data_IF_765891365274
#
_entry.id   IF_765891365274
#
_cell.length_a   1.000
_cell.length_b   1.000
_cell.length_c   1.000
_cell.angle_alpha   90.00
_cell.angle_beta   90.00
_cell.angle_gamma   90.00
#
_symmetry.space_group_name_H-M   'P 1'
#
loop_
_entity.id
_entity.type
_entity.pdbx_description
1 polymer ?
#
# COMPACT_ATOMS: atom_id res chain seq x y z
N UNK A 1 -28.07 -44.26 -72.91
CA UNK A 1 -27.79 -43.06 -71.56
C UNK A 1 -27.91 -41.72 -71.89
N UNK A 2 -29.13 -41.41 -71.62
CA UNK A 2 -29.98 -40.20 -71.35
C UNK A 2 -30.12 -39.72 -70.14
N UNK A 3 -30.45 -38.35 -69.83
CA UNK A 3 -30.08 -37.71 -68.87
C UNK A 3 -31.29 -37.39 -68.27
N UNK A 4 -31.64 -37.21 -66.46
CA UNK A 4 -32.89 -37.10 -65.91
C UNK A 4 -32.34 -35.54 -66.01
N UNK A 5 -34.11 -34.87 -65.74
CA UNK A 5 -34.17 -33.45 -65.68
C UNK A 5 -33.66 -32.89 -63.63
N UNK A 6 -32.70 -31.66 -63.82
CA UNK A 6 -32.92 -30.57 -63.09
C UNK A 6 -33.82 -30.25 -61.88
N UNK A 7 -33.71 -30.41 -60.92
CA UNK A 7 -34.66 -30.15 -59.86
C UNK A 7 -33.95 -28.25 -59.48
N UNK A 8 -34.97 -27.22 -59.18
CA UNK A 8 -34.75 -26.07 -58.88
C UNK A 8 -33.57 -25.85 -57.28
N UNK A 9 -32.60 -24.68 -57.62
CA UNK A 9 -32.07 -24.26 -56.52
C UNK A 9 -32.92 -23.58 -55.50
N UNK A 10 -32.81 -24.41 -54.19
CA UNK A 10 -33.53 -23.65 -52.93
C UNK A 10 -32.63 -22.31 -52.28
N UNK A 11 -33.44 -20.94 -52.31
CA UNK A 11 -32.92 -20.03 -52.12
C UNK A 11 -32.49 -19.80 -50.01
N UNK A 12 -31.49 -19.20 -49.59
CA UNK A 12 -30.70 -19.71 -48.42
C UNK A 12 -31.60 -18.49 -47.51
N UNK A 13 -32.07 -19.45 -46.55
CA UNK A 13 -32.68 -18.69 -45.34
C UNK A 13 -32.02 -17.82 -44.57
N UNK A 14 -32.73 -16.83 -44.68
CA UNK A 14 -32.04 -15.56 -43.49
C UNK A 14 -31.91 -16.53 -42.26
N UNK A 15 -30.73 -16.41 -41.64
CA UNK A 15 -30.32 -16.58 -40.33
C UNK A 15 -30.88 -15.35 -39.53
N UNK A 16 -31.99 -15.74 -38.86
CA UNK A 16 -32.00 -14.12 -38.10
C UNK A 16 -31.51 -14.55 -36.54
N UNK A 17 -30.13 -13.65 -36.39
CA UNK A 17 -29.58 -13.98 -34.99
C UNK A 17 -30.16 -13.58 -34.02
N UNK A 18 -30.51 -14.56 -33.12
CA UNK A 18 -31.10 -14.18 -32.11
C UNK A 18 -30.08 -13.34 -31.15
N UNK A 19 -30.36 -12.09 -30.60
CA UNK A 19 -29.41 -11.45 -29.44
C UNK A 19 -28.90 -12.30 -28.70
N UNK A 20 -27.66 -12.30 -28.20
CA UNK A 20 -27.13 -12.99 -27.14
C UNK A 20 -27.26 -11.60 -26.43
N UNK A 21 -28.14 -11.92 -24.96
CA UNK A 21 -28.25 -11.15 -24.25
C UNK A 21 -26.73 -11.17 -23.54
N UNK A 22 -26.27 -10.25 -23.57
CA UNK A 22 -24.95 -9.80 -23.19
C UNK A 22 -25.30 -9.79 -21.68
N UNK A 23 -24.96 -10.02 -20.59
CA UNK A 23 -24.90 -9.65 -19.24
C UNK A 23 -23.88 -8.05 -18.91
N UNK A 24 -24.68 -7.45 -18.15
CA UNK A 24 -24.14 -6.11 -17.92
C UNK A 24 -22.89 -6.34 -17.63
N UNK A 25 -21.53 -5.47 -17.76
CA UNK A 25 -20.25 -5.59 -17.25
C UNK A 25 -20.61 -5.09 -15.56
N UNK A 26 -21.46 -4.77 -15.42
CA UNK A 26 -21.64 -3.86 -13.45
C UNK A 26 -22.59 -4.36 -13.02
N UNK A 27 -22.74 -4.14 -11.64
CA UNK A 27 -24.14 -4.84 -11.33
C UNK A 27 -23.61 -3.98 -9.81
N UNK A 28 -24.94 -3.42 -9.35
CA UNK A 28 -25.46 -2.55 -8.16
C UNK A 28 -25.85 -3.25 -7.12
N UNK A 29 -24.60 -3.30 -6.32
CA UNK A 29 -25.43 -3.92 -4.70
C UNK A 29 -25.43 -2.84 -3.85
N UNK A 30 -26.12 -2.82 -3.06
CA UNK A 30 -26.44 -1.71 -1.98
C UNK A 30 -26.07 -0.28 -2.51
N UNK A 31 -26.63 -0.01 -3.37
CA UNK A 31 -26.02 1.38 -3.99
C UNK A 31 -24.65 1.64 -4.36
N UNK A 32 -23.69 0.67 -4.30
CA UNK A 32 -22.30 0.26 -4.93
C UNK A 32 -22.22 -0.12 -6.27
N UNK A 33 -21.07 0.31 -6.77
CA UNK A 33 -21.29 -0.49 -8.48
C UNK A 33 -19.99 -1.61 -8.43
N UNK A 34 -20.19 -2.53 -8.85
CA UNK A 34 -19.51 -3.91 -8.77
C UNK A 34 -18.45 -4.68 -10.22
N UNK A 35 -17.99 -4.94 -10.47
CA UNK A 35 -17.73 -6.10 -11.79
C UNK A 35 -18.97 -6.91 -11.19
N UNK A 36 -19.41 -7.72 -12.62
CA UNK A 36 -20.11 -8.46 -12.78
C UNK A 36 -20.30 -9.47 -13.47
N UNK A 37 -19.31 -10.43 -12.76
CA UNK A 37 -18.50 -11.83 -12.87
C UNK A 37 -18.57 -12.56 -11.68
N UNK A 38 -19.53 -13.56 -11.82
CA UNK A 38 -19.34 -14.93 -10.75
C UNK A 38 -18.84 -15.82 -10.58
N UNK A 39 -17.50 -15.52 -11.74
CA UNK A 39 -16.17 -15.76 -11.54
C UNK A 39 -15.12 -15.63 -10.78
N UNK A 40 -15.50 -14.22 -10.60
CA UNK A 40 -14.03 -13.18 -9.78
C UNK A 40 -14.31 -13.17 -8.71
N UNK A 41 -13.52 -13.55 -8.18
CA UNK A 41 -13.15 -13.21 -6.64
C UNK A 41 -13.54 -12.12 -5.73
N UNK A 42 -13.16 -11.15 -6.63
CA UNK A 42 -13.00 -9.93 -6.25
C UNK A 42 -13.71 -8.96 -5.16
N UNK A 43 -13.59 -8.96 -4.39
CA UNK A 43 -14.63 -8.23 -3.46
C UNK A 43 -15.30 -6.95 -3.70
N UNK A 44 -14.16 -5.90 -4.10
CA UNK A 44 -14.15 -4.40 -3.94
C UNK A 44 -15.43 -4.03 -5.02
N UNK A 45 -16.01 -2.63 -4.93
CA UNK A 45 -16.74 -1.83 -6.34
C UNK A 45 -15.45 -1.53 -6.95
N UNK A 46 -16.09 -0.72 -8.49
CA UNK A 46 -15.53 -0.13 -9.22
C UNK A 46 -16.41 1.53 -9.12
N UNK A 47 -16.66 2.31 -8.09
CA UNK A 47 -17.30 3.64 -7.76
C UNK A 47 -16.22 4.26 -7.67
N UNK A 48 -16.86 5.44 -7.74
CA UNK A 48 -15.84 6.94 -8.07
C UNK A 48 -15.09 6.59 -6.32
N UNK A 49 -16.33 6.24 -5.36
CA UNK A 49 -15.64 6.07 -3.89
C UNK A 49 -14.11 5.02 -3.80
N UNK A 50 -14.79 3.90 -4.43
CA UNK A 50 -13.64 3.20 -4.43
C UNK A 50 -11.88 3.52 -5.30
N UNK A 51 -12.19 4.85 -6.69
CA UNK A 51 -11.24 5.25 -7.38
C UNK A 51 -10.42 6.08 -6.30
N UNK A 52 -11.37 6.85 -5.52
CA UNK A 52 -10.48 7.65 -4.36
C UNK A 52 -9.96 7.13 -3.18
N UNK A 53 -10.35 5.85 -2.72
CA UNK A 53 -9.57 5.19 -1.94
C UNK A 53 -8.23 4.41 -2.26
N UNK A 54 -8.40 3.55 -3.68
CA UNK A 54 -7.12 2.92 -4.60
C UNK A 54 -6.47 4.52 -4.49
N UNK A 55 -6.44 5.51 -4.59
CA UNK A 55 -5.73 6.82 -5.37
C UNK A 55 -4.82 7.28 -3.51
N UNK A 56 -5.73 7.06 -2.66
CA UNK A 56 -5.05 7.15 -1.27
C UNK A 56 -4.75 6.38 -0.72
N UNK A 57 -4.57 4.87 -1.07
CA UNK A 57 -3.56 3.63 -1.17
C UNK A 57 -2.36 3.48 -1.90
N UNK A 58 -2.38 4.15 -2.83
CA UNK A 58 -1.31 4.38 -3.89
C UNK A 58 -0.54 5.16 -3.44
N UNK A 59 -0.80 6.76 -3.09
CA UNK A 59 -0.17 7.01 -2.01
C UNK A 59 0.70 6.93 -0.63
N UNK A 60 0.31 5.96 -0.02
CA UNK A 60 0.17 5.18 0.99
C UNK A 60 1.40 4.42 0.90
N UNK A 61 1.61 3.45 -0.16
CA UNK A 61 2.51 2.91 -0.16
C UNK A 61 3.60 3.62 -1.18
N UNK A 62 3.63 4.61 -1.81
CA UNK A 62 4.64 5.88 -1.66
C UNK A 62 5.10 6.22 -0.97
N UNK A 63 5.12 6.71 0.44
CA UNK A 63 4.91 6.96 1.48
C UNK A 63 6.05 6.30 2.20
N UNK A 64 5.14 4.95 2.64
CA UNK A 64 6.16 3.72 2.99
C UNK A 64 6.99 2.77 2.58
N UNK A 65 7.36 3.20 0.97
CA UNK A 65 8.29 2.58 0.44
C UNK A 65 9.71 3.74 0.01
N UNK A 66 8.78 5.04 -0.14
CA UNK A 66 9.63 6.20 -0.27
C UNK A 66 9.80 5.93 -2.31
N UNK A 67 9.39 5.34 -2.73
CA UNK A 67 9.52 4.99 -4.22
C UNK A 67 7.95 4.48 -4.49
N UNK A 68 7.93 4.32 -6.11
CA UNK A 68 6.39 3.89 -6.36
C UNK A 68 7.23 1.83 -7.07
N UNK A 69 8.47 1.93 -6.69
CA UNK A 69 9.23 0.66 -7.08
C UNK A 69 10.23 0.17 -6.25
N UNK A 70 10.65 -0.61 -5.55
CA UNK A 70 11.06 -1.22 -5.25
C UNK A 70 13.21 -1.65 -5.46
N UNK A 71 12.86 -1.61 -7.15
CA UNK A 71 14.14 -1.86 -7.61
C UNK A 71 14.79 -0.21 -8.27
N UNK A 72 16.03 -0.60 -7.75
CA UNK A 72 16.86 0.55 -8.25
C UNK A 72 16.86 1.12 -9.42
N UNK A 73 16.36 2.02 -10.22
CA UNK A 73 16.69 2.14 -11.65
C UNK A 73 17.31 3.08 -11.88
N UNK A 74 18.29 3.60 -10.73
CA UNK A 74 18.93 4.80 -11.37
C UNK A 74 20.30 3.64 -11.23
N UNK A 75 20.35 2.44 -10.75
CA UNK A 75 21.45 1.74 -11.13
C UNK A 75 21.35 0.83 -12.16
N UNK A 76 19.97 0.66 -12.58
CA UNK A 76 19.27 -0.20 -13.64
C UNK A 76 19.30 0.40 -14.71
N UNK A 77 19.00 -0.60 -16.06
CA UNK A 77 18.41 0.05 -17.20
C UNK A 77 17.28 0.27 -17.35
N UNK A 78 16.44 1.58 -17.33
CA UNK A 78 15.24 1.94 -17.72
C UNK A 78 14.40 0.76 -18.59
N UNK A 79 12.89 0.40 -18.20
CA UNK A 79 12.35 -0.22 -19.31
C UNK A 79 11.95 0.39 -20.22
N UNK A 80 11.82 -0.52 -21.31
CA UNK A 80 10.86 -0.07 -22.81
C UNK A 80 9.68 -0.27 -22.39
N UNK A 81 9.29 -1.57 -22.05
CA UNK A 81 7.77 -2.42 -21.74
C UNK A 81 7.22 -2.81 -21.09
N UNK A 82 6.79 -1.78 -20.19
CA UNK A 82 6.29 -1.45 -18.48
C UNK A 82 4.82 -2.68 -18.28
N UNK A 83 4.66 -4.18 -17.82
CA UNK A 83 3.62 -4.46 -17.82
C UNK A 83 2.84 -4.56 -16.24
N UNK A 84 1.61 -3.29 -16.02
CA UNK A 84 0.85 -3.44 -15.00
C UNK A 84 0.06 -4.56 -15.17
N UNK A 85 -0.44 -5.59 -14.07
CA UNK A 85 -1.39 -6.49 -13.60
C UNK A 85 -2.63 -5.61 -13.02
N UNK A 86 -3.50 -5.85 -12.80
CA UNK A 86 -4.61 -5.11 -12.50
C UNK A 86 -4.63 -3.88 -12.36
N UNK A 87 -4.22 -2.78 -13.93
CA UNK A 87 -4.03 -1.72 -13.55
C UNK A 87 -5.50 -0.51 -12.91
N UNK A 88 -6.25 -1.60 -12.83
CA UNK A 88 -7.59 -0.35 -12.07
C UNK A 88 -7.86 1.02 -12.53
N UNK A 89 -7.28 2.10 -11.87
CA UNK A 89 -7.24 3.33 -12.32
C UNK A 89 -6.59 3.67 -13.10
N UNK A 90 -5.31 3.08 -13.15
CA UNK A 90 -3.65 2.95 -13.89
C UNK A 90 -3.04 4.32 -13.57
N UNK A 91 -3.38 4.78 -11.82
CA UNK A 91 -2.60 5.70 -11.51
C UNK A 91 -0.92 5.57 -10.72
N UNK A 92 -0.55 3.94 -10.54
CA UNK A 92 0.74 3.43 -10.60
C UNK A 92 1.55 3.59 -12.18
N UNK A 93 0.79 3.17 -12.65
CA UNK A 93 1.60 3.47 -14.35
C UNK A 93 1.27 4.81 -14.87
N UNK A 94 0.58 5.98 -14.61
CA UNK A 94 0.92 7.17 -14.37
C UNK A 94 1.92 7.61 -13.58
N UNK A 95 1.81 7.33 -12.41
CA UNK A 95 2.89 8.20 -11.29
C UNK A 95 4.32 7.52 -11.93
N UNK A 96 4.82 5.85 -11.97
CA UNK A 96 5.65 5.49 -12.87
C UNK A 96 6.39 6.19 -13.93
N UNK A 97 5.11 6.56 -15.20
CA UNK A 97 5.64 6.89 -16.58
C UNK A 97 6.77 8.29 -15.74
N UNK A 98 5.92 9.25 -14.99
CA UNK A 98 6.79 10.73 -14.97
C UNK A 98 8.00 10.11 -13.63
N UNK A 99 7.93 9.24 -12.90
CA UNK A 99 9.19 8.98 -12.49
C UNK A 99 10.11 8.89 -13.21
N UNK A 100 10.07 7.76 -14.23
CA UNK A 100 10.69 7.44 -15.59
C UNK A 100 11.21 8.62 -16.07
N UNK A 101 10.22 9.33 -16.58
CA UNK A 101 10.48 10.50 -17.36
C UNK A 101 11.34 11.73 -16.66
N UNK A 102 11.41 11.61 -15.19
CA UNK A 102 12.26 12.53 -14.55
C UNK A 102 13.97 12.03 -14.43
N UNK A 103 14.32 11.01 -14.41
CA UNK A 103 15.02 10.18 -15.40
C UNK A 103 15.83 10.46 -16.80
N UNK A 104 15.15 11.05 -17.94
CA UNK A 104 15.15 11.11 -19.10
C UNK A 104 14.48 10.51 -20.01
N UNK A 105 13.55 9.21 -19.70
CA UNK A 105 12.90 8.00 -20.45
C UNK A 105 11.73 8.85 -20.39
N UNK A 106 11.30 9.57 -20.93
CA UNK A 106 9.25 9.72 -21.10
C UNK A 106 8.76 8.56 -22.33
N UNK A 107 9.58 8.18 -22.84
CA UNK A 107 8.98 7.24 -24.01
C UNK A 107 8.66 5.97 -23.78
N UNK A 108 8.62 5.37 -22.21
CA UNK A 108 8.52 4.15 -21.69
C UNK A 108 7.37 3.88 -22.00
N UNK A 109 6.64 2.45 -22.72
CA UNK A 109 5.23 1.92 -23.56
C UNK A 109 4.85 1.64 -21.57
N UNK A 110 3.60 1.62 -21.22
CA UNK A 110 2.90 0.92 -20.16
C UNK A 110 1.70 0.52 -21.75
N UNK A 111 1.38 -0.77 -20.35
CA UNK A 111 0.31 -1.82 -20.68
C UNK A 111 -0.17 -1.99 -19.48
N UNK A 112 -1.55 -1.88 -19.44
CA UNK A 112 -1.88 -2.03 -18.63
C UNK A 112 -3.60 -3.42 -18.37
N UNK A 113 -3.68 -4.27 -17.79
CA UNK A 113 -4.31 -5.57 -17.56
C UNK A 113 -5.21 -5.31 -16.80
N UNK A 114 -6.34 -5.17 -17.30
CA UNK A 114 -7.49 -5.60 -15.90
C UNK A 114 -8.90 -6.17 -16.52
N UNK A 115 -9.85 -6.34 -15.93
CA UNK A 115 -11.23 -7.23 -16.54
C UNK A 115 -12.31 -5.90 -16.72
N UNK A 116 -12.12 -4.63 -15.98
CA UNK A 116 -12.55 -3.26 -16.60
C UNK A 116 -11.60 -1.82 -16.59
N UNK A 117 -11.93 -1.37 -18.01
CA UNK A 117 -11.35 -0.24 -17.50
C UNK A 117 -11.97 0.91 -16.77
N UNK A 118 -11.11 1.21 -15.79
CA UNK A 118 -11.61 2.49 -14.75
C UNK A 118 -10.70 3.76 -14.90
N UNK A 119 -9.45 3.75 -15.84
CA UNK A 119 -8.84 5.06 -15.77
C UNK A 119 -9.65 6.05 -16.68
N UNK A 120 -8.87 7.51 -16.56
CA UNK A 120 -8.95 8.10 -17.45
C UNK A 120 -8.12 8.32 -18.18
N UNK A 121 -7.98 9.35 -19.47
CA UNK A 121 -7.35 9.67 -20.58
C UNK A 121 -5.93 10.16 -19.80
N UNK A 122 -4.34 9.56 -19.64
CA UNK A 122 -3.57 10.04 -18.82
C UNK A 122 -2.56 10.65 -19.70
N UNK A 123 -2.34 12.29 -19.74
CA UNK A 123 -1.32 13.15 -20.21
C UNK A 123 -0.28 12.52 -20.28
N UNK A 124 0.59 12.56 -21.59
CA UNK A 124 2.07 12.49 -21.76
C UNK A 124 2.63 10.47 -20.99
N UNK A 125 1.41 10.10 -21.20
CA UNK A 125 2.15 8.43 -20.89
C UNK A 125 1.22 7.81 -21.82
N UNK A 126 2.57 6.67 -22.24
CA UNK A 126 2.43 6.05 -23.70
C UNK A 126 1.50 4.82 -23.07
N UNK A 127 0.29 5.19 -22.94
CA UNK A 127 -0.35 3.77 -22.06
C UNK A 127 -1.29 3.20 -22.93
N UNK A 128 -1.40 1.41 -23.07
CA UNK A 128 -1.61 0.64 -23.92
C UNK A 128 -3.27 0.08 -22.95
N UNK A 129 -4.17 -0.13 -22.86
CA UNK A 129 -5.00 -0.72 -22.28
C UNK A 129 -5.48 -2.41 -22.86
N UNK A 130 -5.41 -3.03 -21.86
CA UNK A 130 -6.26 -4.68 -22.35
C UNK A 130 -6.94 -5.19 -21.62
N UNK A 131 -8.67 -5.85 -21.91
CA UNK A 131 -8.73 -6.01 -21.25
C UNK A 131 -9.16 -7.73 -21.10
N UNK A 132 -8.74 -8.07 -20.14
CA UNK A 132 -8.61 -9.60 -20.11
C UNK A 132 -8.42 -9.75 -18.26
N UNK A 133 -9.12 -10.86 -17.94
CA UNK A 133 -8.87 -11.72 -16.68
C UNK A 133 -7.55 -12.49 -16.52
N UNK A 134 -6.62 -11.86 -15.05
CA UNK A 134 -5.52 -12.96 -15.03
C UNK A 134 -5.83 -14.31 -14.23
N UNK A 135 -7.00 -14.92 -14.74
CA UNK A 135 -7.47 -16.13 -14.43
C UNK A 135 -7.46 -16.39 -15.46
N UNK A 136 -7.38 -15.73 -16.85
CA UNK A 136 -8.02 -17.27 -17.91
C UNK A 136 -6.18 -16.74 -18.47
N UNK A 137 -5.94 -18.37 -18.60
CA UNK A 137 -4.42 -18.44 -19.29
C UNK A 137 -4.50 -18.90 -20.57
N UNK A 138 -3.56 -18.48 -21.45
CA UNK A 138 -2.21 -18.16 -21.48
C UNK A 138 -2.87 -16.00 -21.33
N UNK A 139 -1.99 -15.65 -20.47
CA UNK A 139 -2.14 -13.98 -20.96
C UNK A 139 -2.30 -13.53 -22.39
N UNK A 140 -2.76 -12.54 -22.86
CA UNK A 140 -2.89 -12.63 -24.61
C UNK A 140 -1.88 -11.53 -25.01
N UNK A 141 -0.53 -12.15 -24.76
CA UNK A 141 1.03 -11.51 -24.93
C UNK A 141 2.03 -12.52 -25.58
N UNK A 142 2.80 -11.84 -26.47
CA UNK A 142 3.94 -12.70 -26.96
C UNK A 142 5.01 -13.13 -25.78
N UNK A 143 5.64 -14.24 -25.77
CA UNK A 143 6.63 -14.47 -25.12
C UNK A 143 7.31 -13.33 -24.89
N UNK A 144 8.23 -13.39 -24.17
CA UNK A 144 9.49 -12.07 -24.08
C UNK A 144 8.94 -10.78 -24.27
N UNK A 145 7.67 -10.12 -24.17
CA UNK A 145 7.16 -8.58 -24.60
C UNK A 145 7.75 -8.21 -23.59
N UNK A 146 7.89 -8.03 -22.42
CA UNK A 146 7.87 -6.76 -21.19
C UNK A 146 9.35 -6.58 -20.95
N UNK A 147 10.08 -5.87 -20.21
CA UNK A 147 11.16 -5.88 -19.66
C UNK A 147 10.99 -5.71 -18.66
N UNK A 148 9.83 -4.95 -17.94
CA UNK A 148 9.21 -5.33 -16.20
C UNK A 148 7.98 -5.28 -15.92
N UNK A 149 7.36 -6.42 -15.17
CA UNK A 149 6.05 -6.29 -14.87
C UNK A 149 5.94 -5.88 -13.13
N UNK A 150 4.43 -4.91 -13.25
CA UNK A 150 4.47 -4.80 -11.88
C UNK A 150 2.74 -5.71 -11.51
N UNK A 151 3.00 -6.37 -10.08
CA UNK A 151 1.73 -6.91 -9.92
C UNK A 151 1.44 -6.05 -8.60
N UNK A 152 0.88 -5.18 -7.80
CA UNK A 152 0.29 -4.43 -7.27
C UNK A 152 -1.09 -4.89 -6.73
N UNK A 153 -0.91 -5.40 -5.64
CA UNK A 153 -2.55 -5.92 -4.74
C UNK A 153 -3.42 -6.20 -5.63
N UNK A 154 -2.94 -7.29 -6.00
CA UNK A 154 -4.00 -8.25 -7.14
C UNK A 154 -4.20 -9.64 -6.07
N UNK A 155 -4.36 -9.88 -4.94
CA UNK A 155 -4.07 -10.72 -4.25
C UNK A 155 -5.42 -10.87 -3.56
N UNK A 156 -6.18 -10.02 -4.26
CA UNK A 156 -7.82 -10.09 -3.92
C UNK A 156 -8.59 -10.32 -5.04
N UNK A 157 -7.63 -10.27 -6.47
CA UNK A 157 -7.94 -10.24 -7.72
C UNK A 157 -7.69 -12.29 -7.75
N UNK A 158 -7.06 -12.60 -7.70
CA UNK A 158 -6.88 -14.16 -7.54
C UNK A 158 -6.95 -15.36 -6.03
N UNK A 159 -7.69 -16.64 -6.05
CA UNK A 159 -7.34 -17.74 -5.24
C UNK A 159 -6.13 -17.54 -4.65
N UNK A 160 -5.80 -18.21 -3.90
CA UNK A 160 -4.42 -18.35 -3.63
C UNK A 160 -3.41 -19.31 -4.43
N UNK A 161 -4.53 -20.73 -4.78
CA UNK A 161 -3.95 -21.74 -5.52
C UNK A 161 -3.39 -21.18 -7.22
N UNK A 162 -4.57 -20.17 -7.73
CA UNK A 162 -4.08 -19.82 -8.95
C UNK A 162 -3.22 -19.50 -8.84
N UNK A 163 -2.44 -18.40 -8.20
CA UNK A 163 -1.03 -18.10 -8.04
C UNK A 163 0.28 -18.81 -8.18
N UNK A 164 0.09 -20.31 -7.64
CA UNK A 164 0.98 -21.14 -7.81
C UNK A 164 1.00 -21.99 -9.01
N UNK A 165 -0.34 -21.80 -9.60
CA UNK A 165 -0.83 -23.17 -10.72
C UNK A 165 -0.51 -22.35 -12.10
N UNK A 166 -0.28 -21.19 -12.55
CA UNK A 166 0.08 -20.74 -13.87
C UNK A 166 0.22 -19.15 -13.91
N UNK A 167 -0.21 -18.50 -12.91
CA UNK A 167 -0.32 -17.03 -13.12
C UNK A 167 1.24 -16.00 -13.61
N UNK A 168 1.87 -17.18 -12.41
CA UNK A 168 3.45 -16.45 -12.33
C UNK A 168 4.08 -17.02 -13.71
N UNK A 169 3.99 -18.63 -14.08
CA UNK A 169 4.64 -18.98 -15.09
C UNK A 169 4.30 -18.48 -16.39
N UNK A 170 2.39 -17.61 -16.23
CA UNK A 170 2.51 -16.95 -17.64
C UNK A 170 3.28 -15.42 -17.30
N UNK A 171 3.28 -14.76 -16.60
CA UNK A 171 4.79 -13.35 -16.01
C UNK A 171 6.02 -13.74 -16.53
N UNK A 172 6.30 -15.31 -15.92
CA UNK A 172 7.69 -15.16 -16.72
C UNK A 172 7.94 -15.33 -18.42
N UNK A 173 6.69 -16.46 -18.81
CA UNK A 173 6.44 -16.69 -20.13
C UNK A 173 7.05 -15.11 -21.17
N UNK A 174 6.04 -14.10 -20.44
CA UNK A 174 5.91 -12.87 -20.99
C UNK A 174 6.66 -11.89 -21.00
N UNK A 175 7.63 -11.89 -19.88
CA UNK A 175 8.46 -11.64 -19.21
C UNK A 175 10.06 -11.14 -20.49
N UNK A 176 11.04 -10.94 -20.43
CA UNK A 176 12.18 -10.98 -21.36
C UNK A 176 13.13 -11.91 -20.24
N UNK A 177 14.38 -12.19 -20.82
CA UNK A 177 15.23 -12.44 -20.37
C UNK A 177 16.00 -11.32 -19.52
N UNK A 178 16.31 -11.37 -18.41
CA UNK A 178 16.63 -10.39 -17.67
C UNK A 178 15.82 -9.24 -17.32
N UNK A 179 14.75 -9.37 -17.26
CA UNK A 179 13.77 -8.42 -17.33
C UNK A 179 13.16 -8.63 -15.91
N UNK A 180 12.30 -7.50 -14.77
CA UNK A 180 12.24 -7.73 -14.24
C UNK A 180 10.57 -8.17 -13.30
N UNK A 181 10.27 -8.68 -12.66
CA UNK A 181 8.91 -9.10 -11.94
C UNK A 181 9.27 -8.44 -10.46
N UNK A 182 7.93 -7.66 -10.36
CA UNK A 182 8.23 -6.96 -8.85
C UNK A 182 6.34 -7.24 -8.39
N UNK A 183 6.00 -7.77 -7.12
CA UNK A 183 5.37 -8.08 -6.86
C UNK A 183 5.19 -7.01 -5.39
N UNK A 184 4.12 -6.53 -4.59
CA UNK A 184 3.70 -5.76 -3.81
C UNK A 184 2.75 -6.31 -3.83
N UNK A 185 2.56 -6.11 -2.04
CA UNK A 185 1.36 -6.24 -1.39
C UNK A 185 1.19 -5.71 0.06
N UNK A 186 -0.06 -6.11 0.83
CA UNK A 186 -0.29 -5.87 1.88
C UNK A 186 -1.06 -7.30 2.78
N UNK A 187 -0.71 -6.76 3.72
CA UNK A 187 -1.72 -7.87 4.98
C UNK A 187 -3.18 -7.48 4.99
N UNK A 188 -4.01 -8.08 5.41
CA UNK A 188 -5.83 -7.47 5.73
C UNK A 188 -6.20 -7.60 7.05
N UNK A 189 -4.93 -8.61 7.29
CA UNK A 189 -5.39 -9.02 9.18
C UNK A 189 -3.77 -7.78 9.53
N UNK A 190 -4.25 -7.06 10.88
CA UNK A 190 -4.05 -6.61 11.54
C UNK A 190 -2.94 -7.06 12.90
N UNK A 191 -1.87 -7.29 12.72
CA UNK A 191 -0.67 -7.73 13.72
C UNK A 191 0.01 -6.88 14.60
N UNK A 192 0.33 -7.05 15.26
CA UNK A 192 0.74 -6.21 16.82
C UNK A 192 2.43 -6.49 16.84
N UNK A 193 3.06 -5.49 16.50
CA UNK A 193 4.77 -5.21 16.55
C UNK A 193 4.93 -5.92 18.41
N UNK A 194 5.85 -6.58 18.44
CA UNK A 194 6.20 -7.27 19.59
C UNK A 194 7.09 -6.17 20.96
N UNK A 195 7.14 -6.27 21.58
CA UNK A 195 7.80 -5.63 22.67
C UNK A 195 9.29 -6.53 22.65
N UNK A 196 10.34 -5.70 21.44
CA UNK A 196 11.73 -6.45 21.16
C UNK A 196 12.60 -5.46 21.74
N UNK A 197 13.69 -5.62 21.50
CA UNK A 197 15.11 -4.65 21.31
C UNK A 197 14.01 -3.75 20.37
N UNK A 198 14.75 -2.31 20.78
CA UNK A 198 14.41 -1.17 19.48
C UNK A 198 15.18 -2.07 18.42
N UNK A 199 14.54 -1.11 17.72
CA UNK A 199 14.72 -1.27 16.23
C UNK A 199 14.98 -0.46 15.47
N UNK A 200 15.71 -0.37 14.46
CA UNK A 200 16.28 1.32 13.57
C UNK A 200 14.27 1.64 12.50
N UNK A 201 13.74 2.50 13.38
CA UNK A 201 13.08 2.83 12.03
C UNK A 201 13.24 4.12 11.35
N UNK A 202 13.15 3.57 10.20
CA UNK A 202 13.15 3.83 8.75
C UNK A 202 13.04 5.77 9.06
N UNK A 203 13.34 6.42 8.02
CA UNK A 203 13.39 7.91 8.31
C UNK A 203 11.56 8.16 7.84
N UNK A 204 10.86 7.05 7.74
CA UNK A 204 8.75 7.34 7.76
C UNK A 204 8.36 6.59 8.29
N UNK A 205 8.97 6.39 9.64
CA UNK A 205 8.52 6.34 10.62
C UNK A 205 7.85 4.31 10.93
N UNK A 206 7.94 3.60 9.37
CA UNK A 206 8.21 2.52 9.20
C UNK A 206 9.06 2.00 10.05
N UNK A 207 8.96 0.25 10.55
CA UNK A 207 9.78 -0.44 10.74
C UNK A 207 9.94 -1.68 9.92
N UNK A 208 11.70 -2.08 9.70
CA UNK A 208 11.83 -3.05 8.92
C UNK A 208 11.55 -4.53 9.85
N UNK A 209 10.68 -5.32 9.43
CA UNK A 209 10.14 -6.86 9.86
C UNK A 209 11.62 -7.77 9.48
N UNK A 210 11.86 -7.78 10.56
CA UNK A 210 13.18 -8.54 10.50
C UNK A 210 13.27 -9.61 12.24
N UNK A 211 14.45 -9.97 11.99
CA UNK A 211 14.60 -11.06 13.59
C UNK A 211 14.50 -9.82 15.14
N UNK A 212 14.40 -8.17 14.70
CA UNK A 212 14.53 -7.43 15.92
C UNK A 212 13.11 -6.97 15.99
N UNK A 213 12.18 -7.23 14.88
CA UNK A 213 10.83 -6.57 14.91
C UNK A 213 10.14 -7.69 14.81
N UNK A 214 9.13 -8.64 15.14
CA UNK A 214 8.70 -9.31 15.29
C UNK A 214 7.05 -9.09 15.73
N UNK A 215 6.28 -9.74 14.75
CA UNK A 215 4.99 -9.63 14.65
C UNK A 215 4.45 -10.69 15.29
N UNK A 216 3.30 -10.33 16.54
CA UNK A 216 2.13 -11.23 16.84
C UNK A 216 0.42 -11.18 16.26
N UNK A 217 0.02 -12.13 16.22
CA UNK A 217 -1.32 -11.90 15.74
C UNK A 217 -2.13 -11.74 17.03
N UNK A 218 -1.45 -11.39 17.91
CA UNK A 218 -2.96 -11.00 19.29
C UNK A 218 -2.72 -9.37 19.44
N UNK A 219 -3.99 -9.06 19.09
CA UNK A 219 -4.04 -7.93 19.55
C UNK A 219 -4.39 -7.25 20.74
N UNK A 220 -4.14 -6.79 21.49
CA UNK A 220 -5.12 -6.00 22.89
C UNK A 220 -6.19 -5.54 22.04
N UNK A 221 -6.57 -4.77 21.36
CA UNK A 221 -7.70 -4.06 20.75
C UNK A 221 -8.84 -5.17 20.45
N UNK A 222 -10.12 -4.78 21.26
CA UNK A 222 -11.00 -5.48 21.12
C UNK A 222 -11.63 -5.54 19.29
N UNK A 223 -12.01 -4.36 19.26
CA UNK A 223 -12.24 -3.86 17.47
C UNK A 223 -11.15 -4.41 16.50
N UNK A 224 -9.73 -4.81 16.52
CA UNK A 224 -8.89 -5.79 16.33
C UNK A 224 -8.89 -6.77 15.52
N UNK A 225 -9.48 -7.42 17.37
CA UNK A 225 -9.77 -9.02 17.30
C UNK A 225 -10.68 -9.19 16.29
N UNK A 226 -11.95 -8.61 16.83
CA UNK A 226 -13.24 -8.57 16.03
C UNK A 226 -12.93 -8.40 14.12
N UNK A 227 -12.17 -7.46 13.86
CA UNK A 227 -11.96 -7.28 12.16
C UNK A 227 -11.26 -8.35 11.73
N UNK A 228 -10.10 -9.30 12.81
CA UNK A 228 -9.09 -10.12 12.20
C UNK A 228 -9.91 -11.17 11.78
N UNK A 229 -10.86 -12.13 12.73
CA UNK A 229 -12.09 -12.59 12.61
C UNK A 229 -12.90 -12.58 11.87
N UNK A 230 -13.29 -11.22 11.10
CA UNK A 230 -14.23 -11.27 10.51
C UNK A 230 -13.73 -11.55 8.84
N UNK A 231 -12.61 -10.59 8.80
CA UNK A 231 -12.19 -10.70 7.14
C UNK A 231 -11.51 -11.81 6.87
N UNK A 232 -10.89 -12.93 8.40
CA UNK A 232 -10.50 -13.34 7.96
C UNK A 232 -11.44 -15.46 7.38
N UNK A 233 -12.72 -14.50 8.09
CA UNK A 233 -13.81 -15.49 7.66
C UNK A 233 -14.17 -15.19 6.37
N UNK A 234 -14.54 -14.06 5.97
CA UNK A 234 -15.05 -13.28 4.57
C UNK A 234 -14.15 -14.07 3.71
N UNK A 235 -12.89 -13.91 3.56
CA UNK A 235 -11.38 -14.28 2.73
C UNK A 235 -11.17 -15.66 2.29
N UNK A 236 -12.00 -16.67 3.35
CA UNK A 236 -11.34 -18.20 3.26
C UNK A 236 -12.94 -18.43 2.53
N UNK A 237 -13.92 -18.01 2.65
CA UNK A 237 -15.38 -18.15 2.12
C UNK A 237 -14.99 -17.88 0.49
N UNK A 238 -14.14 -17.18 0.06
CA UNK A 238 -13.69 -16.79 -1.37
C UNK A 238 -12.23 -17.31 -1.69
N UNK A 239 -11.62 -18.12 -1.00
CA UNK A 239 -10.35 -18.62 -1.23
C UNK A 239 -9.60 -17.55 -1.45
N UNK A 240 -9.57 -16.56 -0.73
CA UNK A 240 -8.72 -15.42 -0.67
C UNK A 240 -7.84 -15.70 0.47
N UNK A 241 -6.32 -15.40 0.21
CA UNK A 241 -5.34 -14.75 1.44
C UNK A 241 -5.78 -13.95 2.06
N UNK A 242 -5.68 -13.93 3.73
CA UNK A 242 -5.89 -12.79 4.51
C UNK A 242 -4.85 -12.23 4.89
N UNK A 243 -3.77 -12.87 4.98
CA UNK A 243 -2.00 -12.80 4.65
C UNK A 243 -1.40 -12.88 3.47
N UNK A 244 -1.08 -12.13 2.54
CA UNK A 244 -0.50 -12.56 1.35
C UNK A 244 0.91 -11.94 1.36
N UNK A 245 1.82 -11.09 2.36
CA UNK A 245 2.66 -10.96 2.44
C UNK A 245 3.57 -12.15 2.68
N UNK A 246 2.70 -13.27 3.50
CA UNK A 246 3.51 -14.72 3.80
C UNK A 246 3.29 -15.69 2.68
N UNK A 247 2.76 -15.82 1.31
CA UNK A 247 2.89 -16.02 0.30
C UNK A 247 3.47 -15.87 -0.86
N UNK A 248 3.45 -14.77 -0.80
CA UNK A 248 4.63 -14.21 -2.34
C UNK A 248 5.77 -14.33 -2.35
N UNK A 249 6.42 -14.27 -1.21
CA UNK A 249 7.94 -14.83 -1.05
C UNK A 249 8.15 -16.04 -1.68
N UNK A 250 7.65 -17.05 -0.62
CA UNK A 250 7.29 -18.28 -1.22
C UNK A 250 7.15 -18.65 -2.93
N UNK A 251 5.92 -18.18 -3.35
CA UNK A 251 5.73 -18.19 -4.85
C UNK A 251 7.14 -17.92 -5.22
N UNK A 252 7.96 -16.82 -5.55
CA UNK A 252 8.78 -16.35 -6.11
C UNK A 252 9.71 -17.12 -5.78
N UNK A 253 9.98 -17.13 -5.06
CA UNK A 253 11.70 -18.29 -4.64
C UNK A 253 11.21 -19.44 -4.72
N UNK A 254 10.32 -20.34 -5.41
CA UNK A 254 10.05 -21.51 -6.15
C UNK A 254 9.88 -21.69 -7.66
N UNK A 255 10.25 -20.10 -8.59
CA UNK A 255 10.40 -20.38 -9.85
C UNK A 255 11.66 -20.44 -10.04
N UNK A 256 12.31 -21.11 -10.86
CA UNK A 256 13.51 -21.98 -10.93
C UNK A 256 13.66 -20.59 -11.78
N UNK A 257 13.16 -20.29 -13.31
CA UNK A 257 13.65 -19.13 -13.75
C UNK A 257 13.86 -17.41 -13.00
N UNK A 258 13.43 -17.38 -11.90
CA UNK A 258 13.66 -16.08 -11.04
C UNK A 258 14.75 -16.32 -10.49
N UNK A 259 15.48 -15.19 -10.49
CA UNK A 259 17.31 -15.33 -9.72
C UNK A 259 17.26 -13.75 -9.52
N UNK A 260 18.21 -13.68 -8.30
CA UNK A 260 18.01 -12.71 -7.46
C UNK A 260 17.02 -11.64 -6.70
N UNK A 261 16.18 -12.65 -6.44
CA UNK A 261 15.02 -12.13 -5.42
C UNK A 261 15.50 -11.58 -4.37
N UNK A 262 14.92 -10.72 -4.38
CA UNK A 262 15.30 -9.21 -3.10
C UNK A 262 13.76 -9.30 -2.42
N UNK A 263 13.58 -8.82 -1.13
CA UNK A 263 12.30 -8.15 -0.46
C UNK A 263 12.57 -7.40 0.64
N UNK A 264 11.35 -6.52 0.50
CA UNK A 264 11.52 -5.58 1.69
C UNK A 264 9.72 -6.15 2.35
N UNK A 265 9.69 -5.87 3.75
CA UNK A 265 8.69 -6.05 4.75
C UNK A 265 8.87 -5.17 5.46
N UNK A 266 7.62 -4.14 5.63
CA UNK A 266 7.52 -2.61 6.52
C UNK A 266 6.42 -2.61 7.36
N UNK A 267 6.30 -3.02 8.89
CA UNK A 267 5.42 -2.23 9.24
C UNK A 267 5.08 -0.84 9.48
N UNK A 268 3.94 -0.79 9.43
CA UNK A 268 3.53 0.79 10.01
C UNK A 268 2.39 0.71 10.93
N UNK A 269 3.09 1.26 11.89
CA UNK A 269 2.29 1.23 12.99
C UNK A 269 1.20 1.92 12.67
N UNK A 270 0.20 1.83 13.52
CA UNK A 270 -1.70 2.84 13.69
C UNK A 270 -1.28 3.98 14.27
N UNK A 271 -0.54 3.77 15.38
CA UNK A 271 -0.36 4.77 16.21
C UNK A 271 0.78 5.40 17.02
N UNK A 272 1.28 6.15 17.88
CA UNK A 272 2.28 5.97 18.30
C UNK A 272 3.08 4.73 19.84
N UNK A 273 4.00 4.07 19.24
CA UNK A 273 4.30 2.64 19.88
C UNK A 273 5.32 3.17 21.41
N UNK A 274 5.07 2.27 22.43
CA UNK A 274 6.06 2.24 23.50
C UNK A 274 7.53 3.44 23.62
N UNK A 275 8.30 2.72 22.62
CA UNK A 275 9.69 3.25 22.44
C UNK A 275 9.66 4.89 21.87
N UNK A 276 8.66 5.09 21.39
CA UNK A 276 8.62 6.21 20.35
C UNK A 276 8.08 7.29 21.38
N UNK A 277 7.95 7.27 22.84
CA UNK A 277 7.75 7.89 23.81
C UNK A 277 8.18 8.51 24.74
N UNK A 278 9.80 8.00 24.73
CA UNK A 278 10.44 8.01 25.69
C UNK A 278 11.53 9.35 26.43
N UNK A 279 10.84 10.46 26.00
CA UNK A 279 11.23 11.50 26.00
C UNK A 279 10.58 12.39 27.28
N UNK A 280 9.28 11.85 27.86
CA UNK A 280 8.80 12.86 29.28
C UNK A 280 9.20 12.41 30.59
N UNK A 281 9.57 11.26 30.63
CA UNK A 281 9.93 10.98 31.98
C UNK A 281 11.48 11.35 32.05
N UNK A 282 12.25 12.26 31.55
CA UNK A 282 13.39 12.16 31.78
C UNK A 282 13.92 13.64 32.75
N UNK A 283 12.52 14.58 32.83
CA UNK A 283 12.77 15.71 33.62
C UNK A 283 12.04 15.94 35.24
N UNK A 284 11.69 14.51 35.76
CA UNK A 284 10.90 14.62 36.92
C UNK A 284 11.60 13.60 37.89
N UNK A 285 13.35 13.60 37.74
CA UNK A 285 13.86 13.30 39.10
C UNK A 285 15.46 13.47 39.52
N UNK A 286 15.35 14.93 39.93
CA UNK A 286 16.48 15.50 40.19
C UNK A 286 16.53 16.26 41.15
N UNK A 287 16.25 16.15 42.57
CA UNK A 287 16.79 16.67 43.56
C UNK A 287 16.17 15.96 45.42
N UNK A 288 16.40 14.69 45.16
CA UNK A 288 17.46 14.19 46.43
C UNK A 288 17.65 15.21 46.69
N UNK A 289 18.02 16.09 47.71
CA UNK A 289 18.65 15.96 48.88
C UNK A 289 18.29 16.51 49.83
N UNK A 290 18.67 15.21 51.27
CA UNK A 290 18.56 15.25 52.59
C UNK A 290 19.08 16.04 53.39
N UNK A 291 18.62 17.09 53.95
CA UNK A 291 18.62 17.87 55.18
C UNK A 291 17.56 18.11 56.14
N UNK A 292 17.36 17.92 57.33
CA UNK A 292 16.77 18.31 58.24
C UNK A 292 16.58 19.63 58.45
N UNK A 293 15.25 19.42 58.88
CA UNK A 293 14.30 20.55 59.52
C UNK A 293 14.92 20.98 61.10
N UNK A 294 16.10 22.34 61.01
CA UNK A 294 15.67 22.66 62.67
C UNK A 294 14.88 24.41 62.41
N UNK A 295 14.04 24.49 63.58
CA UNK A 295 13.52 26.04 63.56
C UNK A 295 14.49 26.76 63.82
N UNK A 296 14.81 27.83 63.86
CA UNK A 296 14.34 29.44 64.00
C UNK A 296 14.92 30.60 63.49
N UNK A 297 14.46 31.70 64.02
CA UNK A 297 14.83 32.95 63.78
C UNK A 297 14.56 34.05 62.80
N UNK A 298 13.28 34.75 62.39
CA UNK A 298 13.13 36.39 62.71
C UNK A 298 14.35 36.64 61.29
N UNK A 299 13.08 37.79 60.74
CA UNK A 299 14.12 39.18 60.17
C UNK A 299 14.74 39.22 59.05
N UNK A 300 14.93 40.38 58.10
CA UNK A 300 14.66 41.65 58.04
C UNK A 300 13.69 42.12 56.08
N UNK A 301 13.02 43.08 56.08
CA UNK A 301 12.75 43.83 55.61
C UNK A 301 13.80 44.53 54.33
N UNK A 302 13.08 45.32 53.08
CA UNK A 302 13.82 46.81 52.61
C UNK A 302 14.67 45.62 51.27
N UNK A 303 14.67 45.99 50.00
CA UNK A 303 14.25 47.30 49.62
C UNK A 303 13.63 47.48 48.34
N UNK A 304 12.77 48.32 47.03
CA UNK A 304 12.74 49.36 46.45
C UNK A 304 13.51 49.11 45.10
N UNK A 305 13.38 48.96 44.04
CA UNK A 305 12.75 50.14 43.06
C UNK A 305 13.64 50.75 42.00
N UNK A 306 13.38 50.43 40.61
CA UNK A 306 13.63 51.67 39.74
C UNK A 306 13.94 50.75 38.13
N UNK A 307 13.83 52.02 37.28
CA UNK A 307 12.87 51.27 36.16
C UNK A 307 14.33 51.44 34.92
N UNK A 308 13.70 51.16 33.58
CA UNK A 308 14.45 51.03 32.22
C UNK A 308 14.68 52.07 31.28
N UNK A 309 16.12 52.12 30.79
CA UNK A 309 16.23 53.04 29.74
C UNK A 309 16.91 52.41 28.59
N UNK A 310 15.88 52.27 27.52
CA UNK A 310 16.15 52.01 25.90
C UNK A 310 17.37 53.46 25.57
N UNK A 311 18.37 53.31 24.77
CA UNK A 311 19.01 54.07 23.46
C UNK A 311 19.29 53.39 22.51
N UNK A 312 19.04 54.14 21.55
CA UNK A 312 18.90 54.09 20.03
C UNK A 312 20.26 54.35 19.43
N UNK A 313 20.83 53.23 17.91
CA UNK A 313 21.44 54.29 16.89
C UNK A 313 21.15 52.95 15.67
N UNK A 314 20.84 52.90 14.72
CA UNK A 314 20.94 53.51 13.38
C UNK A 314 22.49 53.43 12.76
N UNK A 315 22.38 52.77 11.77
CA UNK A 315 21.99 53.01 9.79
C UNK A 315 22.96 52.22 8.98
N UNK A 316 22.61 51.68 7.90
CA UNK A 316 23.16 51.25 6.69
C UNK A 316 24.45 50.16 6.58
N UNK A 317 24.48 49.07 5.50
CA UNK A 317 23.40 49.22 4.35
C UNK A 317 24.74 48.93 3.61
N UNK A 318 24.79 47.53 2.78
CA UNK A 318 25.09 47.45 1.11
C UNK A 318 24.75 46.33 0.86
N UNK A 319 24.48 45.57 -0.44
CA UNK A 319 24.32 44.47 -0.66
C UNK A 319 26.09 43.74 -1.13
N UNK A 320 26.16 42.37 -1.21
CA UNK A 320 26.96 41.73 -2.04
C UNK A 320 26.65 40.05 -1.63
N UNK A 321 26.48 39.23 -2.41
CA UNK A 321 27.05 37.62 -2.64
C UNK A 321 27.02 36.54 -1.98
N UNK A 322 26.05 35.47 -2.60
CA UNK A 322 26.22 34.78 -1.65
C UNK A 322 26.94 33.94 -2.07
N UNK A 323 28.09 33.16 -0.54
CA UNK A 323 29.24 32.42 -1.03
C UNK A 323 28.50 31.01 -0.77
N UNK A 324 28.23 29.98 -1.73
CA UNK A 324 28.28 29.01 -0.60
C UNK A 324 29.40 28.75 0.17
N UNK A 325 29.06 28.05 1.47
CA UNK A 325 29.96 27.42 2.56
C UNK A 325 29.54 26.33 2.82
N UNK A 326 30.29 24.99 2.11
CA UNK A 326 29.83 23.41 2.10
C UNK A 326 30.56 23.10 3.54
N UNK A 327 29.73 23.32 4.73
CA UNK A 327 30.06 22.53 6.09
C UNK A 327 29.51 21.40 5.92
N UNK A 328 30.73 20.07 5.33
CA UNK A 328 30.65 18.28 5.85
C UNK A 328 29.80 18.52 7.42
N UNK A 329 29.25 18.31 7.98
CA UNK A 329 28.64 17.53 9.29
C UNK A 329 28.79 16.32 9.08
N UNK A 330 30.28 16.36 9.94
CA UNK A 330 30.24 14.37 10.33
C UNK A 330 28.86 14.27 11.40
N UNK A 331 27.44 13.38 10.82
CA UNK A 331 26.58 12.81 11.66
C UNK A 331 27.32 11.95 12.07
N UNK A 332 27.99 11.73 13.25
CA UNK A 332 27.60 10.49 14.39
C UNK A 332 26.41 9.97 14.44
N UNK A 333 26.71 8.77 13.78
CA UNK A 333 25.13 7.54 13.86
C UNK A 333 24.63 7.26 14.85
N UNK A 334 24.64 7.98 16.12
CA UNK A 334 24.25 7.69 17.35
C UNK A 334 22.88 8.38 18.26
N UNK A 335 22.41 9.33 17.54
CA UNK A 335 21.09 10.09 17.71
C UNK A 335 19.89 10.19 17.23
N UNK A 336 19.77 9.05 16.48
CA UNK A 336 18.49 8.64 15.60
C UNK A 336 17.44 7.62 16.81
N UNK A 337 17.83 7.17 17.86
CA UNK A 337 17.28 6.15 18.48
C UNK A 337 16.14 6.02 19.29
N UNK A 338 15.86 7.08 19.22
CA UNK A 338 14.77 7.31 20.78
C UNK A 338 14.15 8.87 20.52
N UNK A 339 14.20 9.02 19.28
CA UNK A 339 13.43 10.29 19.12
C UNK A 339 11.89 10.37 18.80
N UNK A 340 11.01 11.12 19.71
CA UNK A 340 9.76 11.52 19.51
C UNK A 340 8.83 11.53 17.61
N UNK A 341 8.14 10.96 17.43
CA UNK A 341 8.21 10.77 16.04
C UNK A 341 7.87 12.40 15.54
N UNK A 342 8.15 12.46 14.16
CA UNK A 342 8.04 13.88 13.63
C UNK A 342 6.53 14.03 12.95
N UNK A 343 6.34 15.25 12.26
CA UNK A 343 5.45 15.38 11.79
C UNK A 343 4.78 14.63 10.62
N UNK A 344 5.58 14.90 9.77
CA UNK A 344 5.70 13.72 8.53
C UNK A 344 5.59 12.42 8.60
N UNK A 345 6.15 11.40 9.87
CA UNK A 345 5.46 10.28 10.39
C UNK A 345 4.74 9.83 11.35
N UNK A 346 3.94 11.22 11.94
CA UNK A 346 2.54 11.03 12.19
C UNK A 346 1.49 11.22 11.27
N UNK A 347 1.63 12.07 9.90
CA UNK A 347 1.02 12.41 8.90
C UNK A 347 1.00 10.66 8.40
N UNK A 348 1.96 9.88 7.78
CA UNK A 348 1.79 9.19 7.34
C UNK A 348 1.10 7.94 8.16
N UNK A 349 1.25 7.86 9.37
CA UNK A 349 0.46 6.57 10.50
C UNK A 349 -1.08 7.47 10.42
N UNK A 350 -1.34 8.55 9.90
CA UNK A 350 -2.60 8.73 10.00
C UNK A 350 -3.34 8.49 8.78
N UNK A 351 -2.47 8.98 7.69
CA UNK A 351 -2.81 8.10 6.08
C UNK A 351 -3.29 7.04 6.21
N UNK A 352 -2.25 6.03 7.00
CA UNK A 352 -2.54 4.48 7.20
C UNK A 352 -3.76 4.26 7.60
N UNK A 353 -4.33 4.80 9.20
CA UNK A 353 -5.38 4.80 9.60
C UNK A 353 -6.28 4.74 8.55
N UNK A 354 -6.59 6.26 7.90
CA UNK A 354 -7.80 6.49 7.30
C UNK A 354 -7.88 5.85 5.83
N UNK A 355 -6.68 5.35 5.62
CA UNK A 355 -6.95 4.07 4.15
C UNK A 355 -7.38 2.63 4.55
N UNK A 356 -6.91 2.42 5.80
CA UNK A 356 -7.22 0.84 6.61
C UNK A 356 -8.96 1.30 6.83
N UNK A 357 -9.06 2.11 7.26
CA UNK A 357 -10.28 2.30 7.29
C UNK A 357 -11.47 2.25 6.34
N UNK A 358 -11.23 3.40 5.26
CA UNK A 358 -12.36 2.97 3.82
C UNK A 358 -11.38 1.83 3.48
N UNK A 359 -10.65 0.82 3.47
CA UNK A 359 -10.74 -0.76 2.89
C UNK A 359 -12.08 -1.33 3.70
N UNK A 360 -12.03 -0.86 5.42
CA UNK A 360 -13.12 -1.80 5.91
C UNK A 360 -14.19 -1.14 5.60
N UNK A 361 -14.74 -0.21 5.11
CA UNK A 361 -15.72 0.27 4.67
C UNK A 361 -16.29 -0.26 2.91
N UNK A 362 -15.40 -0.06 2.31
CA UNK A 362 -15.68 -1.52 0.85
C UNK A 362 -15.89 -2.58 0.70
N UNK A 363 -15.57 -3.34 2.00
CA UNK A 363 -15.64 -4.38 2.20
C UNK A 363 -16.71 -5.09 2.84
N UNK A 364 -17.48 -3.57 3.10
CA UNK A 364 -18.48 -3.59 3.67
C UNK A 364 -19.77 -5.11 3.55
N UNK A 365 -20.09 -5.12 2.20
CA UNK A 365 -20.40 -6.63 1.60
C UNK A 365 -20.42 -7.74 2.10
N UNK A 366 -18.99 -7.90 2.15
CA UNK A 366 -18.65 -9.51 1.99
C UNK A 366 -18.30 -10.26 3.63
N UNK A 367 -18.32 -8.79 4.23
CA UNK A 367 -18.18 -8.55 6.10
C UNK A 367 -19.32 -9.13 6.89
N UNK A 368 -20.05 -8.22 5.99
CA UNK A 368 -21.48 -8.56 6.53
C UNK A 368 -22.21 -10.20 5.66
N UNK A 369 -21.94 -9.76 4.41
CA UNK A 369 -22.54 -11.56 3.83
C UNK A 369 -22.16 -13.08 4.20
N UNK A 370 -20.89 -12.45 4.95
CA UNK A 370 -19.81 -13.52 6.06
C UNK A 370 -20.00 -14.01 6.75
N UNK A 371 -20.10 -12.47 7.70
CA UNK A 371 -20.66 -12.66 9.26
C UNK A 371 -21.99 -12.51 10.18
N UNK A 372 -23.11 -12.81 8.97
CA UNK A 372 -24.48 -12.89 9.15
C UNK A 372 -24.95 -11.40 9.95
N UNK A 373 -24.28 -10.41 9.22
CA UNK A 373 -24.53 -9.16 10.14
C UNK A 373 -25.26 -8.21 9.52
N UNK A 374 -26.54 -7.80 9.94
CA UNK A 374 -27.26 -6.74 9.83
C UNK A 374 -26.79 -5.61 9.27
N UNK A 375 -27.76 -4.30 8.86
CA UNK A 375 -27.02 -3.27 8.36
C UNK A 375 -26.92 -2.22 9.99
N UNK A 376 -28.12 -2.23 10.87
CA UNK A 376 -27.48 -1.88 12.21
C UNK A 376 -26.47 -2.53 12.97
N UNK A 377 -25.94 -3.64 13.01
CA UNK A 377 -25.35 -4.33 13.58
C UNK A 377 -23.73 -3.72 13.10
N UNK A 378 -23.76 -3.80 11.75
CA UNK A 378 -22.48 -2.92 11.11
C UNK A 378 -22.14 -1.67 11.81
N UNK A 379 -23.71 -0.78 11.46
CA UNK A 379 -23.71 0.84 11.76
C UNK A 379 -22.91 1.19 12.65
N UNK A 380 -23.46 0.22 13.74
CA UNK A 380 -22.79 0.64 15.37
C UNK A 380 -21.50 -0.27 15.42
N UNK A 381 -21.08 -1.13 14.99
CA UNK A 381 -19.84 -1.60 15.28
C UNK A 381 -18.81 -0.72 14.27
N UNK A 382 -19.05 -0.19 12.82
CA UNK A 382 -18.23 0.52 12.28
C UNK A 382 -17.94 1.80 13.25
N UNK A 383 -19.06 2.31 13.84
CA UNK A 383 -19.38 3.42 14.35
C UNK A 383 -18.35 3.72 15.57
N UNK A 384 -18.65 2.41 16.49
CA UNK A 384 -17.52 2.21 17.47
C UNK A 384 -16.09 2.00 17.39
N UNK A 385 -15.70 1.26 16.41
CA UNK A 385 -14.82 1.39 15.78
C UNK A 385 -13.73 2.56 15.62
N UNK A 386 -14.73 3.17 14.37
CA UNK A 386 -14.32 4.57 14.34
C UNK A 386 -13.80 5.84 15.45
N UNK A 387 -14.72 5.87 16.60
CA UNK A 387 -14.23 6.60 17.55
C UNK A 387 -12.98 5.68 18.44
N UNK A 388 -13.22 4.21 18.56
CA UNK A 388 -12.13 3.46 19.15
C UNK A 388 -10.57 4.20 18.58
N UNK A 389 -10.66 4.15 17.23
CA UNK A 389 -9.03 4.06 16.62
C UNK A 389 -9.26 5.76 16.29
N UNK A 390 -9.93 6.55 16.49
CA UNK A 390 -8.98 8.23 16.48
C UNK A 390 -9.89 8.84 17.40
N UNK A 391 -10.38 8.61 18.38
CA UNK A 391 -10.22 9.48 19.41
C UNK A 391 -10.41 8.70 20.49
N UNK A 392 -10.58 7.28 21.12
CA UNK A 392 -10.21 6.69 21.47
C UNK A 392 -8.81 6.19 22.13
N UNK A 393 -8.02 6.99 21.42
CA UNK A 393 -6.20 5.76 21.80
C UNK A 393 -6.61 4.18 21.70
N UNK A 394 -7.60 4.07 20.80
CA UNK A 394 -7.37 2.53 21.05
C UNK A 394 -6.12 1.33 20.25
N UNK A 395 -5.01 1.93 19.74
CA UNK A 395 -4.44 1.66 18.65
C UNK A 395 -2.86 1.77 19.41
N UNK A 396 -2.64 1.88 19.87
CA UNK A 396 -1.17 2.23 21.05
C UNK A 396 -0.61 0.76 21.56
N UNK A 397 -0.91 -0.21 20.75
CA UNK A 397 -0.46 -1.43 21.33
C UNK A 397 0.43 -2.48 20.56
N UNK A 398 0.45 -1.39 19.27
CA UNK A 398 1.68 -1.43 18.38
C UNK A 398 0.75 -2.43 17.22
N UNK A 399 -0.54 -1.84 17.05
CA UNK A 399 -0.87 -2.53 15.76
C UNK A 399 -0.42 -1.70 14.37
N UNK A 400 -0.28 -2.27 13.57
CA UNK A 400 0.33 -2.43 12.49
C UNK A 400 0.12 -2.70 10.88
N UNK A 401 -0.38 -1.87 9.98
CA UNK A 401 -0.24 -2.09 8.98
C UNK A 401 1.04 -2.97 8.00
N UNK A 402 1.10 -4.65 7.49
CA UNK A 402 2.34 -4.68 7.23
C UNK A 402 2.17 -4.65 5.74
N UNK A 403 3.29 -3.76 5.39
CA UNK A 403 3.18 -3.96 3.37
C UNK A 403 4.74 -4.89 3.29
N UNK A 404 4.66 -5.49 2.18
CA UNK A 404 5.61 -6.67 1.47
C UNK A 404 6.05 -6.32 -0.40
N UNK A 405 7.22 -6.42 0.08
CA UNK A 405 7.56 -5.85 -1.81
C UNK A 405 8.46 -7.42 -2.07
N UNK A 406 8.72 -7.94 -3.00
CA UNK A 406 9.48 -9.17 -3.73
C UNK A 406 9.36 -8.45 -5.10
N UNK A 407 11.02 -9.05 -5.36
CA UNK A 407 11.18 -8.67 -6.66
C UNK A 407 12.30 -9.20 -7.55
N UNK A 408 12.67 -9.80 -8.36
CA UNK A 408 14.01 -10.49 -9.42
C UNK A 408 13.82 -10.61 -10.66
N UNK A 409 14.66 -11.07 -11.06
CA UNK A 409 14.48 -11.18 -12.33
C UNK A 409 15.04 -12.51 -13.02
N UNK A 410 13.97 -12.37 -14.06
CA UNK A 410 14.21 -13.61 -15.36
C UNK A 410 15.41 -13.87 -15.66
N UNK A 411 16.23 -14.85 -15.35
CA UNK A 411 17.24 -15.68 -15.77
C UNK A 411 17.68 -15.16 -17.51
N UNK A 412 18.77 -14.69 -17.94
CA UNK A 412 19.30 -14.76 -19.06
C UNK A 412 19.50 -15.96 -20.07
N UNK A 413 19.68 -16.78 -19.56
CA UNK A 413 19.64 -18.14 -19.73
C UNK A 413 18.69 -18.62 -20.97
#
# INVERSE_FOLDING_TARGET
>A
MSPIPNSPASRPRKRTSTPTHQQPTFVTRNGRKFYNDETSPYPLPCDVKEMSRQALWHELHREVYGSYSNIDWQSEKIPSKVLELGCGSAIWSASMADYFASLGHPNVEFTGLDVVQSYTDMKNVNFKFVKHSILIVPLPFEDNTFDYIMSRDMMLAAPTHSMYTGIMAELIRVLKPGGFVEVQCNDFVIRTIQRTTIPYANKVGTYDISSSVQLSSNSENPFIQQWNEKIQKAFLARNLPPVPCTVIGPVLVQEDSVIGVQTKRLALPLDSIWWESASDSASETSSSDCSRRRSTGESSLESLSGPPKQQFRKRRGSAAQSHHYSTRRSSTSADSYMSPLNEEERAVRHLGKLAFVQLIEALEGILREHNDMDLDEWDSWYRDLMWNWFEGQGLRGGECLEFGAWWGRKSPE
#
